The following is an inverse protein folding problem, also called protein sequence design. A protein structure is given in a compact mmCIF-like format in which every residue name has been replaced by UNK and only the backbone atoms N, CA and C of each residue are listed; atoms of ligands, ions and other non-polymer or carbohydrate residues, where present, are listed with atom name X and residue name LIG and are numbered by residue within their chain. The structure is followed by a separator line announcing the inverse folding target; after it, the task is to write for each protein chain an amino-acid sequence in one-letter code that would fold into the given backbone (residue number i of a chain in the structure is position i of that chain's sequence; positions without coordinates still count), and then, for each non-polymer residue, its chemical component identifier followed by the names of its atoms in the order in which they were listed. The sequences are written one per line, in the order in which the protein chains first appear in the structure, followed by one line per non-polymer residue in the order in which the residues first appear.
data_IF_053482045871
#
_entry.id   IF_053482045871
#
_cell.length_a   1.000
_cell.length_b   1.000
_cell.length_c   1.000
_cell.angle_alpha   90.00
_cell.angle_beta   90.00
_cell.angle_gamma   90.00
#
_symmetry.space_group_name_H-M   'P 1'
#
loop_
_entity.id
_entity.type
_entity.pdbx_description
1 polymer ?
#
# COMPACT_ATOMS: atom_id res chain seq x y z
N UNK A 1 -0.40 -1.51 -7.13
CA UNK A 1 -0.56 0.62 -7.06
C UNK A 1 -1.96 0.93 -7.89
N UNK A 2 -2.38 2.34 -6.80
CA UNK A 2 -3.19 3.03 -7.42
C UNK A 2 -4.88 2.64 -6.48
N UNK A 3 -4.51 2.25 -4.89
CA UNK A 3 -5.95 2.26 -4.49
C UNK A 3 -6.46 0.85 -4.69
N UNK A 4 -5.87 -0.36 -5.68
CA UNK A 4 -6.41 -1.76 -5.94
C UNK A 4 -5.79 -2.61 -5.09
N UNK A 5 -6.86 -3.78 -4.51
CA UNK A 5 -6.20 -4.78 -4.08
C UNK A 5 -6.39 -4.53 -2.68
N UNK A 6 -6.54 -3.81 -2.01
CA UNK A 6 -6.89 -3.18 -0.31
C UNK A 6 -8.29 -3.15 0.20
N UNK A 7 -8.06 -3.88 1.00
CA UNK A 7 -9.49 -4.39 1.58
C UNK A 7 -9.49 -3.65 3.20
N UNK A 8 -10.10 -3.55 4.24
CA UNK A 8 -9.91 -3.35 5.63
C UNK A 8 -11.19 -4.58 6.04
N UNK A 9 -10.61 -5.09 6.80
CA UNK A 9 -11.21 -6.36 7.74
C UNK A 9 -11.49 -5.37 9.57
N UNK A 10 -12.61 -5.33 9.62
CA UNK A 10 -13.01 -4.52 11.20
C UNK A 10 -12.98 -6.05 12.70
N UNK A 11 -13.13 -6.64 11.93
CA UNK A 11 -13.15 -8.18 12.42
C UNK A 11 -12.31 -9.50 12.02
N UNK A 12 -12.49 -10.16 12.98
CA UNK A 12 -11.65 -11.74 12.10
C UNK A 12 -12.64 -12.42 11.54
N UNK A 13 -14.15 -12.23 11.31
CA UNK A 13 -15.26 -12.96 10.63
C UNK A 13 -15.15 -12.04 9.26
N UNK A 14 -14.45 -10.95 9.37
CA UNK A 14 -14.58 -10.06 7.98
C UNK A 14 -13.34 -10.77 7.28
N UNK A 15 -12.47 -11.13 7.63
CA UNK A 15 -10.95 -11.11 7.53
C UNK A 15 -10.70 -12.52 6.36
N UNK A 16 -11.24 -13.37 6.22
CA UNK A 16 -11.00 -14.11 5.12
C UNK A 16 -11.88 -13.86 3.68
N UNK A 17 -12.98 -12.97 3.88
CA UNK A 17 -13.48 -12.60 2.62
C UNK A 17 -12.29 -11.24 2.16
N UNK A 18 -12.26 -10.21 2.97
CA UNK A 18 -11.02 -9.28 2.49
C UNK A 18 -10.12 -9.89 1.93
N UNK A 19 -9.90 -10.87 2.62
CA UNK A 19 -8.07 -11.63 2.17
C UNK A 19 -8.41 -11.94 0.49
N UNK A 20 -9.27 -13.05 0.52
CA UNK A 20 -9.84 -13.26 -1.23
C UNK A 20 -9.83 -12.57 -2.14
N UNK A 21 -10.81 -11.18 -1.46
CA UNK A 21 -11.32 -10.40 -2.70
C UNK A 21 -10.21 -9.78 -2.57
N UNK A 22 -8.79 -9.04 -2.15
CA UNK A 22 -7.84 -8.61 -2.34
C UNK A 22 -6.60 -9.37 -3.30
N UNK A 23 -6.94 -10.24 -3.12
CA UNK A 23 -6.03 -11.37 -3.82
C UNK A 23 -6.24 -11.38 -5.17
N UNK A 24 -7.39 -11.52 -5.56
CA UNK A 24 -7.98 -11.67 -6.58
C UNK A 24 -8.15 -10.37 -7.62
N UNK A 25 -8.46 -9.74 -6.93
CA UNK A 25 -7.97 -8.21 -6.94
C UNK A 25 -6.65 -7.85 -7.70
N UNK A 26 -5.67 -7.87 -6.84
CA UNK A 26 -4.23 -8.36 -7.15
C UNK A 26 -4.12 -8.84 -8.34
N UNK A 27 -4.09 -10.14 -8.50
CA UNK A 27 -3.76 -10.88 -9.90
C UNK A 27 -4.60 -9.79 -10.95
N UNK A 28 -5.55 -10.01 -11.14
CA UNK A 28 -6.27 -9.19 -11.68
C UNK A 28 -5.60 -7.87 -12.42
N UNK A 29 -5.21 -6.89 -11.38
CA UNK A 29 -4.11 -5.86 -11.97
C UNK A 29 -3.16 -5.86 -12.43
N UNK A 30 -2.07 -6.52 -11.49
CA UNK A 30 -0.72 -6.58 -11.30
C UNK A 30 0.03 -7.59 -12.00
N UNK A 31 -1.10 -9.11 -12.05
CA UNK A 31 -0.46 -10.62 -12.27
C UNK A 31 -0.09 -11.31 -11.45
N UNK A 32 0.07 -10.98 -9.81
CA UNK A 32 0.37 -11.50 -8.72
C UNK A 32 -0.24 -11.10 -7.76
N UNK A 33 -0.71 -12.22 -7.30
CA UNK A 33 -1.77 -12.19 -6.22
C UNK A 33 -1.13 -12.23 -4.44
N UNK A 34 0.14 -11.73 -4.89
CA UNK A 34 0.86 -11.69 -3.33
C UNK A 34 0.24 -10.44 -2.66
N UNK A 35 -0.21 -10.37 -1.15
CA UNK A 35 -0.59 -9.53 -0.32
C UNK A 35 0.19 -10.10 0.91
N UNK A 36 0.07 -8.48 1.74
CA UNK A 36 0.41 -8.86 3.60
C UNK A 36 -0.97 -7.61 4.08
N UNK A 37 -1.17 -7.76 5.67
CA UNK A 37 -1.55 -7.26 6.40
C UNK A 37 -0.63 -6.72 7.28
N UNK A 38 -1.66 -4.95 7.41
CA UNK A 38 -0.45 -4.15 8.16
C UNK A 38 -2.01 -3.72 9.01
N UNK A 39 -1.55 -2.83 10.35
CA UNK A 39 -2.22 -1.97 11.43
C UNK A 39 -3.41 -0.93 10.38
N UNK A 40 -4.63 -1.48 10.31
CA UNK A 40 -5.33 0.34 9.73
C UNK A 40 -5.26 1.20 10.60
N UNK A 41 -5.23 2.52 10.02
CA UNK A 41 -4.97 3.42 11.41
C UNK A 41 -6.23 4.65 10.10
N UNK A 42 -7.25 4.79 11.86
CA UNK A 42 -8.27 5.25 10.88
C UNK A 42 -8.41 6.75 10.59
N UNK A 43 -7.86 7.38 11.25
CA UNK A 43 -7.40 8.97 11.17
C UNK A 43 -5.87 9.22 10.57
N UNK A 44 -5.37 8.88 9.49
CA UNK A 44 -3.97 9.15 9.03
C UNK A 44 -4.21 10.35 7.96
N UNK A 45 -3.11 10.67 8.71
CA UNK A 45 -2.19 11.44 7.16
C UNK A 45 -1.40 11.26 6.09
N UNK A 46 -1.49 11.30 4.77
CA UNK A 46 -1.00 10.72 3.84
C UNK A 46 0.25 11.56 3.57
N UNK A 47 1.51 11.05 4.27
CA UNK A 47 2.77 12.06 4.04
C UNK A 47 3.50 11.28 2.90
N UNK A 48 3.73 12.27 1.60
CA UNK A 48 5.18 11.26 0.88
C UNK A 48 6.59 12.41 1.23
N UNK A 49 7.28 12.36 0.95
CA UNK A 49 8.92 12.56 1.14
C UNK A 49 9.19 12.36 -0.72
N UNK A 50 9.44 13.85 -1.46
CA UNK A 50 10.19 13.00 -2.99
C UNK A 50 12.45 13.14 -2.56
N UNK A 51 12.17 11.74 -2.82
CA UNK A 51 14.01 11.45 -2.70
C UNK A 51 14.29 11.63 -4.13
N UNK A 52 15.82 12.11 -4.66
CA UNK A 52 16.22 11.99 -5.89
C UNK A 52 18.15 11.94 -5.40
N UNK A 53 18.44 10.53 -6.53
CA UNK A 53 19.97 10.31 -6.03
C UNK A 53 20.36 9.88 -7.34
N UNK A 54 21.90 9.94 -6.89
CA UNK A 54 22.61 10.04 -8.26
C UNK A 54 23.80 8.99 -8.15
N UNK A 55 24.38 8.06 -9.59
CA UNK A 55 25.02 7.03 -9.55
C UNK A 55 26.41 7.18 -8.50
N UNK A 56 26.79 8.40 -8.25
CA UNK A 56 28.02 8.74 -7.07
C UNK A 56 27.82 8.53 -5.85
N UNK A 57 26.42 8.10 -5.21
CA UNK A 57 26.17 7.51 -4.17
C UNK A 57 25.58 9.66 -3.02
N UNK A 58 25.23 10.37 -4.11
CA UNK A 58 24.67 11.37 -3.55
C UNK A 58 23.51 11.01 -3.65
N UNK A 59 22.54 11.44 -2.70
CA UNK A 59 21.01 11.57 -2.11
C UNK A 59 20.43 12.87 -1.24
N UNK A 60 19.48 13.24 -2.05
CA UNK A 60 18.41 14.44 -1.24
C UNK A 60 17.13 14.37 -1.25
N UNK A 61 16.67 14.68 -0.29
CA UNK A 61 15.24 14.48 -0.14
C UNK A 61 14.99 16.06 -0.60
N UNK A 62 13.54 16.49 -1.17
CA UNK A 62 13.16 17.81 -1.61
C UNK A 62 11.84 17.84 -0.71
N UNK A 63 11.53 18.35 0.38
CA UNK A 63 10.22 18.24 1.22
C UNK A 63 9.41 17.21 1.52
N UNK A 64 7.94 17.37 1.99
CA UNK A 64 7.14 16.92 1.98
C UNK A 64 5.82 17.44 1.05
N UNK A 65 5.03 16.27 0.82
CA UNK A 65 3.58 16.29 0.46
C UNK A 65 2.75 15.66 1.46
N UNK A 66 1.53 16.58 1.17
CA UNK A 66 0.78 16.16 2.07
C UNK A 66 -0.65 15.28 1.19
#
# INVERSE_FOLDING_TARGET
GGGRGMKIARSEDELAEAFTTARSEAKAAFGDDAVYIEKYLEKPRHIEIQVACDSHGNAVHLGERD
#
